data_IF_440433940446
#
_entry.id   IF_440433940446
#
_cell.length_a   1.000
_cell.length_b   1.000
_cell.length_c   1.000
_cell.angle_alpha   90.00
_cell.angle_beta   90.00
_cell.angle_gamma   90.00
#
_symmetry.space_group_name_H-M   'P 1'
#
loop_
_entity.id
_entity.type
_entity.pdbx_description
1 polymer ?
#
# COMPACT_ATOMS: atom_id res chain seq x y z
N UNK A 1 17.93 -25.10 -32.21
CA UNK A 1 16.99 -24.03 -31.00
C UNK A 1 17.92 -22.19 -31.51
N UNK A 2 17.43 -21.71 -32.14
CA UNK A 2 17.86 -20.69 -32.30
C UNK A 2 17.68 -20.20 -31.63
N UNK A 3 19.00 -18.97 -31.13
CA UNK A 3 19.50 -18.31 -29.50
C UNK A 3 18.92 -16.96 -30.13
N UNK A 4 18.29 -16.87 -28.38
CA UNK A 4 17.57 -15.52 -28.88
C UNK A 4 18.61 -13.82 -28.55
N UNK A 5 18.36 -12.74 -29.00
CA UNK A 5 19.78 -12.24 -29.14
C UNK A 5 19.42 -11.13 -27.64
N UNK A 6 21.53 -11.11 -27.80
CA UNK A 6 21.08 -10.48 -25.94
C UNK A 6 19.80 -8.95 -26.09
N UNK A 7 19.72 -8.88 -24.64
CA UNK A 7 19.16 -7.54 -24.05
C UNK A 7 19.86 -6.40 -24.45
N UNK A 8 19.73 -5.73 -25.74
CA UNK A 8 20.20 -4.18 -25.70
C UNK A 8 20.04 -3.10 -24.71
N UNK A 9 20.72 -2.66 -23.38
CA UNK A 9 20.10 -1.82 -22.55
C UNK A 9 19.95 -0.62 -23.53
N UNK A 10 19.12 -0.20 -24.57
CA UNK A 10 18.68 0.48 -24.94
C UNK A 10 19.06 2.00 -23.95
N UNK A 11 19.69 2.87 -24.27
CA UNK A 11 20.20 4.32 -23.59
C UNK A 11 19.05 5.42 -23.47
N UNK A 12 17.86 4.70 -24.25
CA UNK A 12 16.44 5.48 -24.00
C UNK A 12 15.54 5.23 -22.78
N UNK A 13 15.66 4.49 -22.15
CA UNK A 13 14.81 4.15 -20.91
C UNK A 13 15.26 5.45 -20.15
N UNK A 14 15.23 6.88 -20.67
CA UNK A 14 14.34 7.76 -20.10
C UNK A 14 13.51 7.38 -19.25
N UNK A 15 13.64 7.87 -18.00
CA UNK A 15 12.72 7.73 -16.59
C UNK A 15 11.13 8.01 -16.95
N UNK A 16 11.00 6.90 -17.44
CA UNK A 16 9.28 6.86 -17.94
C UNK A 16 8.38 6.54 -16.86
N UNK A 17 8.80 5.94 -15.84
CA UNK A 17 8.02 6.61 -14.32
C UNK A 17 7.82 7.53 -13.64
N UNK A 18 9.03 8.74 -14.13
CA UNK A 18 8.85 10.02 -13.57
C UNK A 18 7.48 11.23 -14.09
N UNK A 19 7.36 10.71 -15.16
CA UNK A 19 6.03 11.70 -15.87
C UNK A 19 4.79 10.72 -16.14
N UNK A 20 4.68 9.30 -15.64
CA UNK A 20 3.44 8.68 -15.59
C UNK A 20 2.62 9.02 -14.51
N UNK A 21 1.46 10.05 -14.43
CA UNK A 21 0.32 10.17 -13.41
C UNK A 21 0.17 8.74 -13.17
N UNK A 22 0.39 8.66 -11.46
CA UNK A 22 0.20 7.06 -10.65
C UNK A 22 -1.67 7.17 -11.19
N UNK A 23 -1.56 5.61 -11.72
CA UNK A 23 -2.86 5.24 -11.72
C UNK A 23 -3.59 5.15 -10.07
N UNK A 24 -4.80 4.56 -10.32
CA UNK A 24 -5.88 4.65 -9.24
C UNK A 24 -5.40 3.35 -8.61
N UNK A 25 -4.41 2.26 -8.94
CA UNK A 25 -3.95 1.41 -8.68
C UNK A 25 -2.86 1.71 -7.58
N UNK A 26 -1.61 2.21 -8.12
CA UNK A 26 -0.46 2.85 -7.96
C UNK A 26 -1.18 4.08 -6.43
N UNK A 27 -1.84 4.69 -6.77
CA UNK A 27 -2.55 5.55 -4.99
C UNK A 27 -3.38 4.10 -4.21
N UNK A 28 -4.28 3.41 -5.16
CA UNK A 28 -4.57 2.56 -3.78
C UNK A 28 -3.57 1.74 -3.25
N UNK A 29 -2.23 1.11 -3.85
CA UNK A 29 -1.32 0.80 -3.23
C UNK A 29 -0.36 1.14 -2.35
N UNK A 30 0.18 2.64 -2.14
CA UNK A 30 0.37 3.62 -1.54
C UNK A 30 0.21 3.87 -0.79
N UNK A 31 -1.19 4.25 -0.64
CA UNK A 31 -2.30 4.50 0.39
C UNK A 31 -2.44 3.04 1.30
N UNK A 32 -1.97 2.18 0.97
CA UNK A 32 -2.29 0.91 1.70
C UNK A 32 -1.04 0.35 2.59
N UNK A 33 0.09 1.01 2.07
CA UNK A 33 1.36 1.15 2.41
C UNK A 33 1.54 1.73 3.60
N UNK A 34 1.09 2.93 3.21
CA UNK A 34 1.06 3.55 4.24
C UNK A 34 0.12 3.46 5.22
N UNK A 35 -0.52 2.86 5.21
CA UNK A 35 -1.45 2.69 6.34
C UNK A 35 -1.10 1.14 7.11
N UNK A 36 -0.41 0.10 6.50
CA UNK A 36 0.55 -0.42 6.98
C UNK A 36 1.89 -0.11 8.11
N UNK A 37 2.66 0.55 7.42
CA UNK A 37 3.63 1.73 7.83
C UNK A 37 3.30 2.35 9.01
N UNK A 38 2.55 2.42 9.44
CA UNK A 38 1.58 3.44 10.21
C UNK A 38 1.22 3.03 11.53
N UNK A 39 0.55 1.46 11.48
CA UNK A 39 0.66 0.77 12.70
C UNK A 39 1.83 0.49 13.54
N UNK A 40 1.38 0.63 15.20
CA UNK A 40 2.16 -0.20 15.60
C UNK A 40 1.85 -1.55 15.77
N UNK A 41 2.81 -1.83 15.57
CA UNK A 41 3.23 -3.58 15.79
C UNK A 41 3.32 -4.24 17.24
N UNK A 42 4.12 -3.85 17.33
CA UNK A 42 4.43 -4.21 19.47
C UNK A 42 3.36 -3.95 19.76
N UNK A 43 2.66 -2.53 20.39
CA UNK A 43 2.19 -1.91 21.54
C UNK A 43 0.49 -1.83 21.12
N UNK A 44 -0.25 -2.42 19.51
CA UNK A 44 -1.24 -2.14 19.30
C UNK A 44 -1.90 -3.61 19.43
N UNK A 45 -3.45 -4.07 18.88
CA UNK A 45 -4.13 -5.17 18.71
C UNK A 45 -3.04 -6.34 18.06
N UNK A 46 -2.62 -5.89 17.01
CA UNK A 46 -1.30 -6.60 15.90
C UNK A 46 -0.35 -7.24 16.92
N UNK A 47 -0.47 -6.99 18.21
CA UNK A 47 0.95 -7.34 18.76
C UNK A 47 0.40 -9.33 19.19
N UNK A 48 -1.06 -9.12 19.43
CA UNK A 48 -1.15 -10.49 19.79
C UNK A 48 -1.15 -11.82 18.54
N UNK A 49 -0.20 -12.65 18.90
CA UNK A 49 -0.22 -14.00 17.68
C UNK A 49 -0.98 -14.15 17.20
N UNK A 50 -2.14 -14.52 17.25
CA UNK A 50 -3.97 -14.50 16.65
C UNK A 50 -3.85 -13.70 15.78
N UNK A 51 -4.23 -12.40 15.84
CA UNK A 51 -4.25 -11.33 14.83
C UNK A 51 -2.79 -10.77 13.85
N UNK A 52 -1.68 -10.93 14.53
CA UNK A 52 -0.59 -11.40 13.66
C UNK A 52 -0.40 -12.03 12.47
N UNK A 53 -1.39 -13.20 12.75
CA UNK A 53 -0.91 -14.30 11.96
C UNK A 53 -2.14 -14.16 10.27
N UNK A 54 -3.14 -13.68 10.70
CA UNK A 54 -4.43 -13.46 10.16
C UNK A 54 -4.41 -12.11 9.82
N UNK A 55 -3.16 -11.09 9.98
CA UNK A 55 -2.88 -9.67 9.36
C UNK A 55 -3.46 -9.36 8.14
N UNK A 56 -2.97 -10.00 6.98
CA UNK A 56 -2.59 -10.25 5.70
C UNK A 56 -4.05 -10.87 5.14
N UNK A 57 -4.60 -11.79 5.72
CA UNK A 57 -5.52 -12.56 5.52
C UNK A 57 -6.94 -12.12 5.88
N UNK A 58 -6.83 -11.99 6.79
CA UNK A 58 -8.11 -11.27 7.32
C UNK A 58 -8.36 -10.12 7.82
N UNK A 59 -7.26 -9.28 8.88
CA UNK A 59 -8.11 -8.60 9.18
C UNK A 59 -8.13 -7.27 8.48
N UNK A 60 -6.69 -6.61 7.81
CA UNK A 60 -6.27 -5.87 6.96
C UNK A 60 -7.39 -6.27 5.78
N UNK A 61 -7.66 -6.80 4.92
CA UNK A 61 -8.71 -7.05 3.80
C UNK A 61 -10.14 -7.16 4.24
N UNK A 62 -10.37 -7.27 5.16
CA UNK A 62 -11.93 -7.72 5.70
C UNK A 62 -12.03 -5.93 6.27
N UNK A 63 -10.85 -4.79 7.31
CA UNK A 63 -11.16 -3.56 7.29
C UNK A 63 -11.15 -2.45 5.88
N UNK A 64 -10.37 -3.27 4.99
CA UNK A 64 -10.03 -2.07 3.68
C UNK A 64 -11.22 -1.94 3.13
N UNK A 65 -11.87 -3.39 2.67
CA UNK A 65 -13.05 -3.71 2.01
C UNK A 65 -14.36 -2.61 2.44
N UNK A 66 -14.47 -3.57 3.74
CA UNK A 66 -15.77 -2.42 4.86
C UNK A 66 -15.42 -0.64 4.32
N UNK A 67 -14.50 -0.23 4.57
CA UNK A 67 -14.29 1.03 4.50
C UNK A 67 -14.42 1.56 3.25
N UNK A 68 -13.88 0.73 2.14
CA UNK A 68 -14.04 1.20 0.64
C UNK A 68 -15.49 0.69 0.11
N UNK A 69 -16.37 -0.31 0.68
CA UNK A 69 -18.24 -0.34 0.01
C UNK A 69 -18.76 0.92 0.85
N UNK A 70 -18.16 1.91 2.18
CA UNK A 70 -18.90 3.04 3.00
C UNK A 70 -18.62 4.28 2.38
N UNK A 71 -17.50 4.20 2.26
CA UNK A 71 -16.86 5.49 1.40
C UNK A 71 -16.75 6.18 0.33
N UNK A 72 -17.35 7.72 -0.03
CA UNK A 72 -17.71 8.29 -1.21
C UNK A 72 -16.39 8.93 -0.99
N UNK A 73 -15.58 9.35 -0.28
CA UNK A 73 -14.42 10.04 -0.53
C UNK A 73 -13.20 9.52 -0.11
N UNK A 74 -11.80 9.62 -0.51
CA UNK A 74 -10.22 8.95 0.37
C UNK A 74 -10.27 10.03 1.68
N UNK A 75 -10.92 10.79 2.31
CA UNK A 75 -10.34 11.20 3.31
C UNK A 75 -11.47 10.79 4.30
N UNK A 76 -12.38 10.02 3.54
CA UNK A 76 -13.90 8.99 4.29
C UNK A 76 -12.98 8.18 4.47
N UNK A 77 -12.92 7.25 3.39
CA UNK A 77 -11.72 6.28 3.23
C UNK A 77 -10.77 5.94 4.23
N UNK A 78 -10.06 6.78 4.50
CA UNK A 78 -9.05 6.80 5.09
C UNK A 78 -9.02 7.19 7.13
N UNK A 79 -10.09 7.73 6.49
CA UNK A 79 -9.83 8.07 8.60
C UNK A 79 -11.03 6.85 8.81
N UNK A 80 -12.07 6.15 8.44
CA UNK A 80 -12.77 4.68 8.91
C UNK A 80 -11.51 3.58 8.90
N UNK A 81 -10.68 3.38 7.86
CA UNK A 81 -9.91 1.73 7.82
C UNK A 81 -8.81 2.21 8.70
N UNK A 82 -8.43 3.58 9.15
CA UNK A 82 -7.33 4.01 9.95
C UNK A 82 -7.79 3.91 11.46
N UNK A 83 -8.84 4.63 11.64
CA UNK A 83 -9.38 4.39 12.64
C UNK A 83 -9.70 2.76 13.15
N UNK A 84 -10.12 2.12 12.51
CA UNK A 84 -10.59 0.40 12.23
C UNK A 84 -9.19 -0.25 12.74
N UNK A 85 -8.11 0.07 11.87
CA UNK A 85 -7.16 -0.71 12.71
C UNK A 85 -5.88 0.43 13.88
N UNK A 86 -6.50 0.99 14.74
CA UNK A 86 -5.76 1.73 15.24
C UNK A 86 -4.49 2.43 14.41
N UNK A 87 -4.12 2.61 13.12
CA UNK A 87 -3.33 3.26 12.48
C UNK A 87 -2.98 4.80 12.59
N UNK A 88 -2.05 5.21 13.57
CA UNK A 88 -2.04 6.68 13.88
C UNK A 88 -1.50 7.29 12.73
N UNK A 89 -1.76 8.82 12.19
CA UNK A 89 -1.41 9.19 10.73
C UNK A 89 0.02 9.22 11.28
N UNK A 90 1.11 9.10 9.62
CA UNK A 90 2.25 8.79 9.90
C UNK A 90 3.42 9.90 10.14
N UNK A 91 3.89 9.64 11.14
CA UNK A 91 4.75 10.31 11.85
C UNK A 91 5.76 11.50 11.42
N UNK A 92 6.09 11.10 9.81
CA UNK A 92 7.62 11.38 9.36
C UNK A 92 6.30 12.06 8.59
N UNK A 93 7.52 13.68 8.29
CA UNK A 93 6.95 14.79 7.26
C UNK A 93 6.65 13.80 5.57
N UNK A 94 7.40 13.74 5.22
CA UNK A 94 6.80 13.40 3.65
C UNK A 94 6.17 12.19 3.90
N UNK A 95 5.49 11.61 4.59
CA UNK A 95 5.00 10.27 4.52
C UNK A 95 2.99 11.34 4.58
N UNK A 96 3.43 11.78 5.65
CA UNK A 96 2.42 12.95 5.20
C UNK A 96 1.74 13.85 4.17
N UNK A 97 2.91 14.40 3.50
CA UNK A 97 3.09 14.98 2.12
C UNK A 97 2.34 14.32 1.73
N UNK A 98 3.09 12.92 1.19
CA UNK A 98 2.61 11.96 0.61
C UNK A 98 1.04 11.71 0.32
N UNK A 99 0.82 10.98 1.73
CA UNK A 99 -0.69 10.63 2.32
C UNK A 99 -1.74 12.13 2.05
N UNK A 100 -1.22 13.47 2.12
CA UNK A 100 -1.87 14.57 1.65
C UNK A 100 -2.04 14.69 -0.14
N UNK A 101 -1.33 14.45 -0.67
CA UNK A 101 -1.26 14.46 -2.34
C UNK A 101 -2.25 13.26 -2.36
N UNK A 102 -1.90 12.01 -1.99
CA UNK A 102 -2.97 10.88 -2.58
C UNK A 102 -4.50 10.76 -2.07
N UNK A 103 -4.88 11.55 -1.10
CA UNK A 103 -6.40 11.94 -0.87
C UNK A 103 -7.13 12.62 -2.23
N UNK A 104 -5.72 13.57 -3.08
CA UNK A 104 -7.07 14.23 -3.62
C UNK A 104 -6.76 13.61 -4.75
N UNK A 105 -6.71 12.31 -5.13
CA UNK A 105 -6.69 11.78 -6.60
C UNK A 105 -8.55 11.33 -6.36
N UNK A 106 -8.80 11.03 -7.73
CA UNK A 106 -9.92 11.09 -7.75
C UNK A 106 -11.15 9.87 -7.42
N UNK A 107 -11.60 10.12 -6.44
CA UNK A 107 -11.84 9.22 -5.26
C UNK A 107 -12.81 7.71 -5.98
N UNK A 108 -13.56 8.09 -6.93
CA UNK A 108 -14.43 6.82 -7.31
C UNK A 108 -13.27 5.57 -8.10
N UNK A 109 -12.34 5.86 -8.90
CA UNK A 109 -11.74 4.89 -9.35
C UNK A 109 -10.59 4.56 -8.33
N UNK A 110 -10.04 4.61 -7.13
CA UNK A 110 -9.28 3.98 -6.89
C UNK A 110 -9.85 3.59 -5.67
N UNK A 111 -11.20 4.26 -4.99
CA UNK A 111 -12.24 3.03 -4.28
C UNK A 111 -12.56 1.93 -4.88
N UNK A 112 -12.81 1.59 -5.89
CA UNK A 112 -13.81 0.80 -7.08
C UNK A 112 -12.37 -0.10 -7.24
N UNK A 113 -11.12 0.48 -7.31
CA UNK A 113 -9.57 -0.31 -7.60
C UNK A 113 -9.48 -1.37 -5.64
N UNK A 114 -10.06 -0.56 -4.41
CA UNK A 114 -9.63 -1.31 -3.36
C UNK A 114 -10.96 -2.29 -3.34
N UNK A 115 -11.96 -2.01 -4.13
CA UNK A 115 -13.35 -2.55 -4.04
C UNK A 115 -12.78 -4.01 -4.57
N UNK A 116 -12.50 -4.12 -6.18
CA UNK A 116 -12.65 -4.94 -6.87
C UNK A 116 -11.45 -5.73 -7.29
N UNK A 117 -9.90 -5.24 -7.04
CA UNK A 117 -9.14 -5.80 -6.99
C UNK A 117 -8.07 -6.08 -6.02
N UNK A 118 -8.44 -5.83 -4.80
CA UNK A 118 -8.19 -6.07 -3.38
C UNK A 118 -7.21 -7.30 -2.87
N UNK A 119 -7.34 -8.25 -3.17
CA UNK A 119 -6.61 -9.68 -3.29
C UNK A 119 -5.36 -9.35 -4.08
N UNK A 120 -5.12 -9.33 -5.10
CA UNK A 120 -4.20 -8.77 -5.81
C UNK A 120 -3.38 -7.61 -5.29
N UNK A 121 -3.85 -6.31 -4.94
CA UNK A 121 -3.24 -5.43 -4.65
C UNK A 121 -2.36 -6.08 -3.08
N UNK A 122 -3.32 -6.43 -2.68
CA UNK A 122 -2.70 -6.92 -1.34
C UNK A 122 -1.36 -7.81 -1.21
N UNK A 123 -1.55 -8.71 -2.62
CA UNK A 123 -0.11 -9.64 -2.41
C UNK A 123 1.09 -8.64 -2.64
N UNK A 124 0.58 -7.46 -3.41
CA UNK A 124 1.87 -6.64 -4.47
C UNK A 124 2.23 -5.81 -2.91
N UNK A 125 1.58 -5.34 -2.16
CA UNK A 125 1.61 -4.70 -0.63
C UNK A 125 2.45 -5.61 0.34
N UNK A 126 2.46 -6.61 0.11
CA UNK A 126 2.40 -7.85 1.01
C UNK A 126 4.22 -8.02 0.54
N UNK A 127 4.30 -7.96 -0.69
CA UNK A 127 5.64 -8.03 -1.34
C UNK A 127 6.95 -7.35 -1.04
N UNK A 128 6.09 -5.93 -1.22
CA UNK A 128 6.87 -4.84 -0.91
C UNK A 128 7.23 -4.95 0.47
N UNK A 129 6.47 -4.96 1.47
CA UNK A 129 6.52 -5.39 2.72
C UNK A 129 7.99 -6.28 3.75
N UNK A 130 7.31 -7.02 2.83
CA UNK A 130 8.67 -8.34 2.78
C UNK A 130 9.46 -7.74 2.43
N UNK A 131 10.33 -7.58 1.62
CA UNK A 131 11.14 -7.02 0.49
C UNK A 131 11.66 -5.89 1.67
N UNK A 132 11.03 -5.01 2.07
CA UNK A 132 11.62 -3.85 2.76
C UNK A 132 12.21 -4.06 4.69
N UNK A 133 11.59 -5.16 5.22
CA UNK A 133 11.96 -5.80 6.30
C UNK A 133 13.22 -6.57 6.03
N UNK A 134 13.17 -7.93 5.05
CA UNK A 134 14.42 -8.34 4.61
C UNK A 134 15.82 -7.35 4.42
N UNK A 135 15.18 -6.02 3.27
CA UNK A 135 16.38 -4.98 3.64
C UNK A 135 17.20 -4.32 4.30
N UNK A 136 15.81 -3.69 5.15
CA UNK A 136 16.46 -3.67 6.78
C UNK A 136 16.96 -4.70 8.03
N UNK A 137 16.56 -5.72 7.70
CA UNK A 137 17.42 -6.43 8.07
C UNK A 137 18.90 -6.74 7.78
N UNK A 138 19.33 -6.47 6.53
CA UNK A 138 20.62 -6.88 6.05
C UNK A 138 21.55 -5.62 6.29
N UNK A 139 20.51 -4.48 6.74
CA UNK A 139 21.52 -2.87 6.71
C UNK A 139 21.97 -3.62 8.35
N UNK A 140 20.87 -3.99 8.89
CA UNK A 140 21.31 -3.69 10.58
C UNK A 140 22.51 -4.55 10.76
N UNK A 141 22.58 -6.04 9.74
CA UNK A 141 23.92 -7.30 10.23
C UNK A 141 25.57 -6.80 9.63
#
# INVERSE_FOLDING_TARGET
>A
MPELPPFSADPAVVDLDAERRPTAADTAERLLLLLHYSIDWEASWVAEPRFRKTYWDEQLPGRVRRAAYRAATLDRWWSDVSAQLGAPAPRQRDRRLELATLLREPPIPVIAVLRDSLPALLLRVRIIAEAVAEQRKAERR
#
